data_IF_137108937443
#
_entry.id   IF_137108937443
#
_cell.length_a   1.000
_cell.length_b   1.000
_cell.length_c   1.000
_cell.angle_alpha   90.00
_cell.angle_beta   90.00
_cell.angle_gamma   90.00
#
_symmetry.space_group_name_H-M   'P 1'
#
loop_
_entity.id
_entity.type
_entity.pdbx_description
1 polymer ?
#
# COMPACT_ATOMS: atom_id res chain seq x y z
N UNK A 1 -5.16 -9.43 -20.50
CA UNK A 1 -5.59 -7.76 -20.87
C UNK A 1 -6.52 -8.89 -22.07
N UNK A 2 -7.86 -8.15 -22.58
CA UNK A 2 -8.72 -8.41 -23.27
C UNK A 2 -9.12 -7.70 -24.41
N UNK A 3 -9.57 -7.92 -25.27
CA UNK A 3 -10.07 -7.02 -26.41
C UNK A 3 -11.22 -6.16 -25.94
N UNK A 4 -11.66 -5.11 -26.06
CA UNK A 4 -13.34 -4.05 -25.83
C UNK A 4 -14.32 -4.88 -26.48
N UNK A 5 -14.32 -5.26 -27.63
CA UNK A 5 -15.35 -5.26 -28.48
C UNK A 5 -15.54 -6.89 -28.83
N UNK A 6 -14.68 -7.49 -28.97
CA UNK A 6 -14.33 -9.18 -29.31
C UNK A 6 -14.56 -9.73 -27.68
N UNK A 7 -13.91 -9.30 -26.51
CA UNK A 7 -13.47 -9.98 -25.38
C UNK A 7 -12.62 -11.15 -25.50
N UNK A 8 -12.18 -11.30 -26.54
CA UNK A 8 -11.06 -12.63 -26.91
C UNK A 8 -9.59 -12.13 -26.05
N UNK A 9 -9.18 -13.13 -25.42
CA UNK A 9 -7.91 -12.00 -24.58
C UNK A 9 -6.43 -11.71 -26.16
N UNK A 10 -5.66 -10.91 -25.73
CA UNK A 10 -4.74 -9.97 -26.41
C UNK A 10 -3.48 -11.32 -26.40
N UNK A 11 -3.45 -12.30 -25.90
CA UNK A 11 -2.18 -13.40 -25.37
C UNK A 11 -1.33 -12.41 -24.61
N UNK A 12 -1.52 -11.47 -23.72
CA UNK A 12 -0.36 -10.71 -22.98
C UNK A 12 -0.93 -10.76 -21.49
N UNK A 13 -0.16 -10.91 -20.64
CA UNK A 13 -0.59 -10.53 -19.46
C UNK A 13 0.28 -10.21 -18.40
N UNK A 14 0.62 -9.42 -17.52
CA UNK A 14 1.50 -8.34 -16.67
C UNK A 14 0.82 -9.43 -14.84
N UNK A 15 2.47 -9.75 -14.46
CA UNK A 15 2.53 -10.48 -13.36
C UNK A 15 3.48 -9.59 -12.13
N UNK A 16 2.74 -8.82 -11.58
CA UNK A 16 3.29 -8.17 -10.22
C UNK A 16 3.87 -9.23 -9.25
N UNK A 17 4.82 -9.59 -8.74
CA UNK A 17 5.63 -10.19 -7.88
C UNK A 17 6.09 -9.37 -6.13
N UNK A 18 5.74 -10.06 -5.69
CA UNK A 18 5.88 -9.05 -4.11
C UNK A 18 7.68 -9.14 -4.06
N UNK A 19 8.20 -10.25 -4.30
CA UNK A 19 9.65 -10.19 -4.35
C UNK A 19 10.09 -9.84 -5.84
N UNK A 20 11.49 -9.22 -5.94
CA UNK A 20 12.15 -9.36 -7.44
C UNK A 20 13.10 -10.73 -7.75
N UNK A 21 13.11 -11.49 -6.59
CA UNK A 21 13.87 -12.70 -7.17
C UNK A 21 12.64 -13.82 -7.44
N UNK A 22 11.47 -13.66 -6.82
CA UNK A 22 10.51 -14.47 -7.25
C UNK A 22 10.36 -14.34 -8.97
N UNK A 23 10.40 -13.02 -9.27
CA UNK A 23 9.92 -12.45 -10.47
C UNK A 23 11.12 -13.17 -11.76
N UNK A 24 12.39 -13.31 -11.15
CA UNK A 24 13.83 -13.56 -11.99
C UNK A 24 13.70 -14.85 -12.29
N UNK A 25 12.96 -16.05 -10.83
CA UNK A 25 13.16 -16.82 -11.04
C UNK A 25 11.58 -17.41 -11.86
N UNK A 26 10.66 -16.78 -12.27
CA UNK A 26 9.90 -17.28 -12.51
C UNK A 26 9.96 -17.10 -14.10
N UNK A 27 10.56 -15.92 -14.84
CA UNK A 27 10.93 -15.93 -15.91
C UNK A 27 12.02 -16.76 -16.42
N UNK A 28 12.91 -17.26 -15.76
CA UNK A 28 13.98 -17.94 -16.03
C UNK A 28 13.40 -19.74 -16.47
N UNK A 29 11.72 -19.67 -15.08
CA UNK A 29 11.74 -21.02 -14.95
C UNK A 29 9.96 -20.99 -16.21
N UNK A 30 9.49 -20.19 -16.65
CA UNK A 30 8.65 -20.10 -18.06
C UNK A 30 8.95 -19.82 -19.14
N UNK A 31 9.94 -19.44 -19.72
CA UNK A 31 9.88 -18.91 -20.82
C UNK A 31 10.72 -19.62 -21.51
N UNK A 32 9.90 -19.96 -22.63
CA UNK A 32 9.81 -21.05 -24.23
C UNK A 32 9.38 -22.29 -23.51
N UNK A 33 8.56 -22.29 -22.10
CA UNK A 33 7.74 -23.61 -21.76
C UNK A 33 6.49 -23.44 -22.58
N UNK A 34 6.04 -24.36 -23.06
CA UNK A 34 5.02 -25.31 -24.02
C UNK A 34 3.41 -25.39 -22.65
N UNK A 35 2.56 -24.39 -23.19
CA UNK A 35 1.56 -25.09 -21.78
C UNK A 35 0.52 -24.40 -22.95
N UNK A 36 -0.95 -25.67 -23.07
CA UNK A 36 -1.77 -25.70 -23.62
C UNK A 36 -1.51 -25.61 -25.19
N UNK A 37 -0.42 -26.09 -25.77
CA UNK A 37 0.08 -26.13 -27.09
C UNK A 37 0.41 -24.95 -27.38
N UNK A 38 0.50 -23.97 -26.50
CA UNK A 38 1.06 -22.62 -26.65
C UNK A 38 2.62 -22.58 -26.45
N UNK A 39 3.79 -21.57 -26.86
CA UNK A 39 4.71 -21.54 -26.05
C UNK A 39 4.70 -20.06 -25.39
N UNK A 40 5.75 -20.13 -24.37
CA UNK A 40 5.22 -18.78 -23.48
C UNK A 40 6.52 -18.16 -23.59
N UNK A 41 6.43 -16.96 -23.89
CA UNK A 41 7.50 -15.88 -23.74
C UNK A 41 7.17 -14.71 -22.38
N UNK A 42 8.45 -15.38 -21.34
CA UNK A 42 8.94 -14.38 -20.39
C UNK A 42 9.83 -13.49 -20.37
N UNK A 43 9.22 -12.07 -19.97
CA UNK A 43 10.70 -10.92 -20.30
C UNK A 43 9.96 -10.12 -18.89
N UNK A 44 11.18 -9.54 -17.83
CA UNK A 44 11.48 -8.58 -17.18
C UNK A 44 10.62 -7.43 -17.67
N UNK A 45 9.16 -6.64 -17.31
CA UNK A 45 8.88 -5.70 -17.67
C UNK A 45 9.62 -4.38 -17.52
N UNK A 46 9.49 -3.20 -19.20
CA UNK A 46 10.06 -2.45 -18.89
C UNK A 46 9.15 -1.28 -18.76
N UNK A 47 8.78 -0.37 -16.96
CA UNK A 47 7.87 0.79 -16.80
C UNK A 47 8.09 1.30 -18.35
N UNK A 48 6.60 1.45 -18.40
CA UNK A 48 5.92 2.65 -19.78
C UNK A 48 5.58 3.78 -19.00
N UNK A 49 5.97 3.78 -18.02
CA UNK A 49 5.68 5.07 -17.18
C UNK A 49 4.05 5.45 -17.38
N UNK A 50 3.52 4.83 -17.46
CA UNK A 50 1.79 5.22 -17.60
C UNK A 50 1.14 4.76 -16.74
N UNK A 51 2.21 4.04 -14.95
CA UNK A 51 1.72 4.11 -13.59
C UNK A 51 0.86 4.71 -13.14
N UNK A 52 1.08 6.44 -13.02
CA UNK A 52 0.36 7.23 -12.83
C UNK A 52 -1.04 7.55 -13.09
N UNK A 53 -1.69 7.53 -14.69
CA UNK A 53 -2.73 7.29 -15.47
C UNK A 53 -3.69 5.83 -14.86
N UNK A 54 -3.02 4.86 -14.10
CA UNK A 54 -3.70 3.66 -13.78
C UNK A 54 -3.98 3.93 -12.14
N UNK A 55 -3.22 4.63 -11.39
CA UNK A 55 -3.14 4.88 -10.11
C UNK A 55 -4.64 5.94 -10.21
N UNK A 56 -4.98 6.59 -10.68
CA UNK A 56 -6.11 7.78 -10.97
C UNK A 56 -7.38 6.68 -11.18
N UNK A 57 -8.08 7.07 -9.70
CA UNK A 57 -9.38 6.21 -10.35
C UNK A 57 -10.27 6.79 -11.60
N UNK A 58 -10.43 6.18 -12.24
CA UNK A 58 -10.92 6.02 -13.49
C UNK A 58 -12.86 6.28 -13.40
N UNK A 59 -13.51 6.98 -13.46
CA UNK A 59 -14.59 7.54 -13.37
C UNK A 59 -15.59 7.10 -14.40
N UNK A 60 -16.04 6.01 -14.40
CA UNK A 60 -16.69 5.44 -15.06
C UNK A 60 -18.71 5.79 -15.49
N UNK A 61 -19.17 6.76 -16.60
CA UNK A 61 -19.85 7.16 -16.83
C UNK A 61 -21.10 6.70 -16.46
N UNK A 62 -21.58 5.35 -16.54
CA UNK A 62 -22.89 4.83 -17.25
C UNK A 62 -22.05 3.15 -16.28
N UNK A 63 -22.98 3.00 -14.74
CA UNK A 63 -22.53 1.58 -14.36
C UNK A 63 -23.98 0.89 -14.72
N UNK A 64 -24.68 1.03 -15.59
CA UNK A 64 -25.88 0.65 -15.43
C UNK A 64 -25.74 -0.77 -16.31
N UNK A 65 -24.61 -0.99 -17.24
CA UNK A 65 -24.20 -1.92 -18.21
C UNK A 65 -23.11 -3.01 -17.52
N UNK A 66 -23.43 -4.33 -17.87
CA UNK A 66 -22.18 -4.95 -17.19
C UNK A 66 -20.97 -4.91 -18.35
N UNK A 67 -19.52 -5.27 -18.04
CA UNK A 67 -18.77 -4.78 -18.57
C UNK A 67 -18.12 -5.78 -19.08
N UNK A 68 -18.82 -7.06 -18.88
CA UNK A 68 -18.57 -8.98 -19.43
C UNK A 68 -19.54 -9.01 -20.78
N UNK A 69 -20.73 -9.21 -20.21
CA UNK A 69 -21.80 -9.35 -21.32
C UNK A 69 -22.50 -8.16 -21.70
N UNK A 70 -22.34 -6.87 -21.59
CA UNK A 70 -23.14 -5.61 -22.17
C UNK A 70 -24.50 -5.46 -21.30
N UNK A 71 -25.47 -6.67 -21.01
CA UNK A 71 -26.37 -6.87 -20.25
C UNK A 71 -26.79 -5.79 -19.35
N UNK A 72 -27.74 -5.07 -19.17
CA UNK A 72 -28.11 -4.72 -17.88
C UNK A 72 -28.51 -5.39 -16.34
N UNK A 73 -28.46 -4.68 -15.49
CA UNK A 73 -28.86 -5.50 -14.26
C UNK A 73 -27.89 -5.77 -13.47
N UNK A 74 -27.15 -5.92 -13.89
CA UNK A 74 -25.85 -6.32 -12.81
C UNK A 74 -24.56 -6.20 -13.72
N UNK A 75 -23.20 -5.61 -12.29
CA UNK A 75 -22.34 -5.38 -12.46
C UNK A 75 -20.74 -6.45 -13.29
N UNK A 76 -20.02 -6.62 -14.09
CA UNK A 76 -19.11 -7.79 -14.64
C UNK A 76 -18.48 -8.55 -13.47
N UNK A 77 -19.06 -8.30 -11.59
CA UNK A 77 -18.47 -8.52 -10.72
C UNK A 77 -19.22 -9.97 -10.20
N UNK A 78 -20.72 -9.75 -10.69
CA UNK A 78 -21.60 -10.42 -10.47
C UNK A 78 -22.17 -10.99 -12.01
N UNK A 79 -21.87 -11.07 -13.12
CA UNK A 79 -22.11 -11.62 -14.45
C UNK A 79 -21.93 -13.22 -14.80
N UNK A 80 -23.45 -13.74 -14.78
CA UNK A 80 -23.34 -14.65 -15.26
C UNK A 80 -22.70 -15.79 -16.44
N UNK A 81 -22.36 -14.57 -17.07
CA UNK A 81 -21.00 -14.98 -18.16
C UNK A 81 -19.85 -15.21 -17.81
N UNK A 82 -19.81 -14.54 -16.56
CA UNK A 82 -18.25 -14.63 -15.95
C UNK A 82 -17.21 -15.47 -16.04
N UNK A 83 -16.13 -15.52 -17.15
CA UNK A 83 -15.25 -16.82 -16.85
C UNK A 83 -14.73 -16.71 -15.49
N UNK A 84 -14.57 -16.06 -14.64
CA UNK A 84 -13.62 -16.37 -13.15
C UNK A 84 -15.00 -16.67 -12.47
N UNK A 85 -15.98 -16.93 -12.93
CA UNK A 85 -17.24 -17.26 -11.69
C UNK A 85 -17.33 -16.06 -10.87
N UNK A 86 -18.06 -16.31 -9.60
CA UNK A 86 -18.50 -15.72 -8.93
C UNK A 86 -17.33 -15.31 -7.95
N UNK A 87 -16.74 -13.89 -7.83
CA UNK A 87 -15.63 -14.10 -6.71
C UNK A 87 -16.35 -13.47 -5.56
N UNK A 88 -15.72 -13.87 -4.71
CA UNK A 88 -15.83 -12.73 -3.05
C UNK A 88 -15.19 -11.89 -2.85
N UNK A 89 -15.61 -10.64 -2.66
CA UNK A 89 -14.64 -9.00 -2.62
C UNK A 89 -14.09 -9.26 -1.33
N UNK A 90 -12.87 -8.91 -1.31
CA UNK A 90 -12.31 -8.68 -0.76
C UNK A 90 -12.41 -8.50 0.73
N UNK A 91 -12.05 -9.02 2.10
CA UNK A 91 -12.96 -8.25 3.21
C UNK A 91 -12.27 -7.37 3.31
N UNK A 92 -13.07 -6.74 3.69
CA UNK A 92 -12.96 -4.87 3.77
C UNK A 92 -11.83 -4.72 5.46
N UNK A 93 -10.81 -4.54 5.13
CA UNK A 93 -9.91 -4.43 6.15
C UNK A 93 -10.43 -3.99 7.31
N UNK A 94 -10.94 -3.99 8.40
CA UNK A 94 -11.27 -3.50 9.76
C UNK A 94 -10.54 -2.57 9.99
N UNK A 95 -10.55 -1.14 10.00
CA UNK A 95 -10.11 -0.37 10.19
C UNK A 95 -10.13 0.15 11.55
N UNK A 96 -9.25 -0.89 12.36
CA UNK A 96 -9.10 -0.81 14.11
C UNK A 96 -8.72 0.44 14.43
N UNK A 97 -9.73 1.46 14.48
CA UNK A 97 -9.54 2.37 15.12
C UNK A 97 -8.98 2.14 16.39
N UNK A 98 -7.90 2.60 16.85
CA UNK A 98 -7.22 1.87 18.24
C UNK A 98 -7.96 3.44 19.11
N UNK A 99 -9.12 2.93 20.03
CA UNK A 99 -9.46 3.67 20.74
C UNK A 99 -9.02 2.99 22.16
N UNK A 100 -8.55 3.73 22.36
CA UNK A 100 -7.73 4.07 23.99
C UNK A 100 -9.01 4.10 25.11
N UNK A 101 -9.97 3.19 25.06
CA UNK A 101 -10.69 2.75 26.88
C UNK A 101 -10.57 1.21 26.95
N UNK A 102 -9.54 1.43 27.89
CA UNK A 102 -9.44 0.05 28.83
C UNK A 102 -9.57 0.63 30.63
N UNK A 103 -11.20 0.10 30.79
CA UNK A 103 -11.35 0.55 32.37
C UNK A 103 -12.90 -0.06 31.79
N UNK A 104 -13.30 -0.53 32.93
CA UNK A 104 -13.26 -1.51 34.08
C UNK A 104 -13.86 -2.29 33.71
N UNK A 105 -14.65 -3.79 34.20
CA UNK A 105 -14.86 -4.20 35.34
C UNK A 105 -15.41 -6.48 34.04
N UNK A 106 -14.91 -7.27 35.06
CA UNK A 106 -15.14 -8.25 35.82
C UNK A 106 -15.33 -9.67 35.00
N UNK A 107 -14.40 -10.41 34.62
CA UNK A 107 -14.18 -11.57 35.41
C UNK A 107 -13.20 -12.97 35.18
N UNK A 108 -12.20 -12.72 35.92
CA UNK A 108 -11.32 -14.22 36.37
C UNK A 108 -10.59 -13.71 37.05
N UNK A 109 -10.94 -15.02 37.90
CA UNK A 109 -10.54 -15.04 39.84
C UNK A 109 -8.91 -15.53 39.80
N UNK A 110 -8.62 -14.83 40.58
CA UNK A 110 -7.43 -15.63 41.27
C UNK A 110 -6.40 -15.68 40.85
N UNK A 111 -4.86 -14.88 40.53
CA UNK A 111 -3.80 -15.30 40.84
C UNK A 111 -3.20 -14.31 42.27
N UNK A 112 -3.12 -14.57 43.17
CA UNK A 112 -1.89 -14.15 44.01
C UNK A 112 -0.94 -14.24 43.45
N UNK A 113 0.03 -13.38 43.43
CA UNK A 113 1.67 -13.28 43.61
C UNK A 113 1.73 -12.22 44.14
N UNK A 114 2.95 -11.84 44.85
CA UNK A 114 3.49 -10.96 45.85
C UNK A 114 4.45 -9.78 44.97
N UNK A 115 4.48 -8.59 45.61
CA UNK A 115 5.82 -7.56 45.79
C UNK A 115 6.47 -7.69 44.12
N UNK A 116 6.40 -6.48 43.39
CA UNK A 116 7.58 -5.55 43.37
C UNK A 116 7.36 -4.29 43.10
N UNK A 117 8.22 -3.40 43.59
CA UNK A 117 8.27 -1.94 43.88
C UNK A 117 9.31 -1.58 42.36
N UNK A 118 8.78 -0.75 42.04
CA UNK A 118 9.11 -0.60 40.99
C UNK A 118 8.68 0.68 39.83
N UNK A 119 7.54 1.41 40.07
CA UNK A 119 6.41 2.17 39.96
C UNK A 119 7.10 3.79 39.64
N UNK A 120 8.16 3.83 38.26
CA UNK A 120 8.29 5.25 37.81
C UNK A 120 8.89 5.44 36.58
N UNK A 121 9.14 4.57 35.94
CA UNK A 121 9.45 4.44 34.57
C UNK A 121 8.16 4.49 33.21
N UNK A 122 7.20 4.37 33.39
CA UNK A 122 6.33 3.93 32.37
C UNK A 122 5.67 5.32 31.91
N UNK A 123 5.40 6.48 32.94
CA UNK A 123 5.03 7.51 32.39
C UNK A 123 5.55 8.99 31.15
N UNK A 124 6.78 8.23 31.28
CA UNK A 124 7.36 8.96 30.31
C UNK A 124 7.58 8.51 28.20
N UNK A 125 6.58 7.79 28.19
CA UNK A 125 6.47 7.15 26.85
C UNK A 125 5.21 7.51 26.38
N UNK A 126 4.44 8.45 26.94
CA UNK A 126 2.80 8.49 26.64
C UNK A 126 3.12 9.89 25.50
N UNK A 127 2.21 9.93 24.96
CA UNK A 127 1.96 11.12 23.41
C UNK A 127 1.67 12.44 24.47
N UNK A 128 1.20 12.26 25.11
CA UNK A 128 0.88 13.42 25.86
C UNK A 128 2.17 14.46 26.42
N UNK A 129 3.20 12.96 26.88
CA UNK A 129 4.16 13.15 27.57
C UNK A 129 5.04 13.98 26.64
N UNK A 130 5.22 13.43 25.32
CA UNK A 130 6.31 14.15 24.21
C UNK A 130 5.35 15.13 23.36
N UNK A 131 4.12 15.30 23.49
CA UNK A 131 4.06 17.04 23.25
C UNK A 131 4.30 17.42 24.34
N UNK A 132 4.17 17.75 25.36
CA UNK A 132 4.56 18.87 26.52
C UNK A 132 5.98 18.69 26.81
N UNK A 133 6.83 18.26 26.28
CA UNK A 133 8.10 18.23 26.10
C UNK A 133 8.73 19.10 24.44
N UNK A 134 8.18 19.00 23.92
CA UNK A 134 8.12 19.80 22.75
C UNK A 134 7.65 21.11 22.62
N UNK A 135 6.50 21.27 23.49
CA UNK A 135 5.83 22.74 23.60
C UNK A 135 7.38 23.40 24.32
N UNK A 136 7.70 23.17 25.83
CA UNK A 136 8.63 23.60 26.57
C UNK A 136 10.03 23.37 26.03
N UNK A 137 10.48 22.96 24.97
CA UNK A 137 11.97 23.14 23.92
C UNK A 137 11.58 24.14 23.01
N UNK A 138 10.28 24.44 22.54
CA UNK A 138 9.81 25.55 21.76
C UNK A 138 9.33 27.03 22.71
N UNK A 139 9.04 27.05 24.08
CA UNK A 139 9.19 27.88 24.58
C UNK A 139 10.29 28.22 25.31
N UNK A 140 11.12 27.35 25.58
CA UNK A 140 12.18 27.60 25.98
C UNK A 140 13.14 28.02 24.97
N UNK A 141 13.11 28.13 23.37
CA UNK A 141 13.66 28.76 22.32
C UNK A 141 13.10 29.85 21.99
N UNK A 142 11.98 30.11 22.24
CA UNK A 142 11.64 31.48 22.00
C UNK A 142 12.20 32.45 23.55
N UNK A 143 12.04 32.30 24.64
CA UNK A 143 12.97 32.95 25.50
C UNK A 143 14.01 33.11 25.52
N UNK A 144 14.85 32.16 24.86
CA UNK A 144 16.20 32.32 24.62
C UNK A 144 16.44 33.55 23.30
N UNK A 145 15.56 33.13 22.45
CA UNK A 145 15.67 33.90 21.20
C UNK A 145 15.34 35.30 21.73
N UNK A 146 13.77 35.86 22.62
CA UNK A 146 13.94 37.17 23.51
C UNK A 146 14.95 37.95 24.05
N UNK A 147 15.72 37.25 24.70
CA UNK A 147 16.91 37.76 25.14
C UNK A 147 18.53 37.92 24.33
N UNK A 148 18.23 37.19 23.00
CA UNK A 148 19.17 37.19 21.95
C UNK A 148 19.26 38.25 21.04
N UNK A 149 19.67 39.38 21.08
CA UNK A 149 19.75 40.45 19.74
C UNK A 149 21.21 40.92 20.18
N UNK A 150 21.38 40.44 18.56
CA UNK A 150 22.00 41.21 17.26
C UNK A 150 22.39 40.52 16.18
N UNK A 151 22.33 41.49 15.01
CA UNK A 151 22.85 42.26 14.11
C UNK A 151 22.96 41.15 13.27
N UNK A 152 22.67 41.42 11.95
CA UNK A 152 23.21 41.18 10.30
C UNK A 152 24.54 40.08 10.64
N UNK A 153 24.08 39.37 9.20
CA UNK A 153 24.59 39.14 7.72
C UNK A 153 24.60 37.80 7.34
N UNK A 154 24.64 37.96 6.17
CA UNK A 154 23.85 36.91 5.23
C UNK A 154 24.87 35.23 4.68
N UNK A 155 23.77 34.57 4.45
CA UNK A 155 24.47 33.48 3.59
C UNK A 155 24.73 32.35 3.79
N UNK A 156 24.28 31.32 3.22
CA UNK A 156 24.61 30.28 2.00
C UNK A 156 23.61 28.72 1.98
N UNK A 157 23.61 28.48 0.82
CA UNK A 157 23.47 27.06 0.07
C UNK A 157 22.88 25.81 1.60
N UNK A 158 21.52 25.74 0.89
CA UNK A 158 21.03 24.23 0.98
C UNK A 158 21.40 23.40 -0.23
N UNK A 159 22.46 22.12 -0.49
CA UNK A 159 22.88 21.65 -1.34
C UNK A 159 21.80 20.33 -0.87
N UNK A 160 20.33 19.80 -1.69
CA UNK A 160 19.26 19.14 -1.14
C UNK A 160 19.87 17.50 -2.22
N UNK A 161 20.48 16.53 -1.30
CA UNK A 161 20.77 15.25 -0.95
C UNK A 161 19.57 14.62 -1.94
N UNK A 162 18.96 13.88 -2.91
CA UNK A 162 18.04 13.27 -3.43
C UNK A 162 18.10 11.83 -3.42
N UNK A 163 17.05 11.25 -2.40
CA UNK A 163 17.04 9.91 -2.18
C UNK A 163 16.42 9.38 -3.27
N UNK A 164 17.62 7.64 -3.68
CA UNK A 164 16.52 7.08 -4.83
C UNK A 164 15.64 6.23 -4.17
N UNK A 165 14.77 6.40 -5.32
CA UNK A 165 13.45 5.61 -5.28
C UNK A 165 13.56 3.71 -5.53
N UNK A 166 12.95 3.13 -5.06
CA UNK A 166 12.93 1.65 -4.95
C UNK A 166 12.30 1.36 -6.20
N UNK A 167 13.16 0.57 -6.85
CA UNK A 167 12.63 0.39 -8.24
C UNK A 167 12.14 -1.45 -7.92
N UNK A 168 10.94 -1.20 -7.99
CA UNK A 168 9.88 -2.62 -8.54
C UNK A 168 9.88 -2.99 -9.89
N UNK A 169 10.19 -4.02 -9.55
CA UNK A 169 10.46 -4.77 -11.47
C UNK A 169 8.85 -6.19 -11.44
N UNK A 170 8.59 -5.99 -12.29
CA UNK A 170 6.82 -6.36 -12.88
C UNK A 170 7.40 -7.10 -13.96
N UNK A 171 7.00 -8.76 -14.27
CA UNK A 171 7.09 -9.52 -15.35
C UNK A 171 6.09 -9.46 -16.28
N UNK A 172 6.35 -9.71 -17.48
CA UNK A 172 5.61 -9.69 -18.51
C UNK A 172 5.48 -10.94 -19.68
N UNK A 173 4.41 -11.96 -19.46
CA UNK A 173 4.48 -12.76 -20.28
C UNK A 173 3.40 -12.82 -21.51
N UNK A 174 4.47 -12.87 -22.45
CA UNK A 174 3.99 -12.75 -23.88
C UNK A 174 3.69 -14.75 -24.54
N UNK A 175 1.86 -14.60 -24.91
CA UNK A 175 1.78 -16.28 -25.41
C UNK A 175 1.62 -15.49 -26.81
N UNK A 176 2.63 -15.77 -27.67
CA UNK A 176 2.61 -16.40 -29.07
C UNK A 176 1.33 -17.40 -29.40
#
# INVERSE_FOLDING_TARGET
MRDKISRKSKGVAFVLFANPESALNCVRGVDGKEIFGRTLRANIAKDNGRAPEFIRRREYPDKSRCYECGEGGHLSYSCPKNILGEREPPPKKIKVKMKKNLETDKSVEDIEDEDSEGEQEFEDYSLSAAIRYQQELREGEEFLKSQTKPHSSDGNSSNGFKSFKKTEIEAVFLLQ
#
